data_IF_296550456579
#
_entry.id   IF_296550456579
#
_cell.length_a   1.000
_cell.length_b   1.000
_cell.length_c   1.000
_cell.angle_alpha   90.00
_cell.angle_beta   90.00
_cell.angle_gamma   90.00
#
_symmetry.space_group_name_H-M   'P 1'
#
loop_
_entity.id
_entity.type
_entity.pdbx_description
1 polymer ?
#
# COMPACT_ATOMS: atom_id res chain seq x y z
N UNK A 1 26.33 -7.20 4.24
CA UNK A 1 25.83 -8.25 3.82
C UNK A 1 24.87 -8.57 3.27
N UNK A 2 24.00 -8.52 1.87
CA UNK A 2 23.20 -8.77 1.45
C UNK A 2 22.29 -7.21 0.61
N UNK A 3 22.82 -6.40 0.04
CA UNK A 3 21.95 -5.78 -1.39
C UNK A 3 20.60 -6.72 -1.79
N UNK A 4 19.64 -7.16 -1.22
CA UNK A 4 19.06 -8.38 -1.99
C UNK A 4 18.14 -7.29 -2.67
N UNK A 5 17.76 -7.18 -3.93
CA UNK A 5 16.66 -6.15 -4.73
C UNK A 5 15.34 -6.74 -3.94
N UNK A 6 15.10 -8.00 -3.61
CA UNK A 6 13.88 -8.22 -2.93
C UNK A 6 13.51 -7.76 -1.56
N UNK A 7 14.79 -6.54 -1.09
CA UNK A 7 14.11 -6.47 0.22
C UNK A 7 13.87 -4.96 0.06
N UNK A 8 14.09 -4.57 -1.08
CA UNK A 8 13.48 -2.98 -1.61
C UNK A 8 12.82 -2.76 -2.19
N UNK A 9 11.37 -3.29 -2.16
CA UNK A 9 10.09 -3.41 -3.26
C UNK A 9 9.63 -2.26 -3.89
N UNK A 10 9.78 -1.24 -3.52
CA UNK A 10 9.60 0.11 -4.03
C UNK A 10 9.80 -0.07 -5.83
N UNK A 11 10.76 -0.12 -6.35
CA UNK A 11 11.36 0.37 -7.30
C UNK A 11 9.93 -0.72 -7.78
N UNK A 12 10.20 -2.19 -7.57
CA UNK A 12 9.78 -2.91 -8.56
C UNK A 12 7.82 -2.89 -8.33
N UNK A 13 7.26 -1.85 -7.11
CA UNK A 13 6.35 -1.45 -7.54
C UNK A 13 6.14 -0.71 -7.91
N UNK A 14 6.75 0.66 -8.13
CA UNK A 14 6.94 1.52 -8.84
C UNK A 14 6.57 1.44 -10.51
N UNK A 15 7.35 0.59 -10.96
CA UNK A 15 7.48 -0.17 -12.22
C UNK A 15 6.67 -1.01 -12.90
N UNK A 16 5.36 -1.27 -12.02
CA UNK A 16 4.96 -2.04 -12.13
C UNK A 16 3.41 -1.13 -12.34
N UNK A 17 3.20 0.13 -11.61
CA UNK A 17 2.30 1.28 -11.81
C UNK A 17 1.48 0.95 -13.22
N UNK A 18 2.18 0.96 -14.17
CA UNK A 18 1.74 1.41 -15.48
C UNK A 18 1.30 0.44 -16.14
N UNK A 19 1.57 -0.61 -15.63
CA UNK A 19 1.04 -1.99 -16.35
C UNK A 19 -0.22 -2.24 -15.89
N UNK A 20 -1.31 -1.64 -15.22
CA UNK A 20 -2.53 -1.44 -15.02
C UNK A 20 -3.16 -1.51 -16.42
N UNK A 21 -4.12 -2.50 -16.98
CA UNK A 21 -5.14 -2.24 -18.34
C UNK A 21 -6.69 -2.67 -17.29
N UNK A 22 -7.22 -1.59 -17.16
CA UNK A 22 -8.68 -2.27 -16.13
C UNK A 22 -9.66 -3.09 -17.01
N UNK A 23 -9.85 -2.90 -18.52
CA UNK A 23 -10.93 -3.10 -19.13
C UNK A 23 -10.56 -4.78 -19.38
N UNK A 24 -9.57 -5.37 -20.14
CA UNK A 24 -9.15 -6.55 -20.16
C UNK A 24 -9.17 -6.94 -18.95
N UNK A 25 -8.95 -6.68 -17.95
CA UNK A 25 -9.19 -7.53 -16.41
C UNK A 25 -10.56 -7.73 -16.12
N UNK A 26 -11.68 -6.38 -16.51
CA UNK A 26 -12.92 -6.58 -16.38
C UNK A 26 -13.66 -7.69 -17.36
N UNK A 27 -13.12 -7.94 -18.46
CA UNK A 27 -13.30 -9.03 -18.80
C UNK A 27 -13.54 -10.49 -17.96
N UNK A 28 -11.87 -10.80 -17.67
CA UNK A 28 -11.78 -11.47 -17.12
C UNK A 28 -12.53 -11.98 -15.99
N UNK A 29 -12.40 -11.15 -15.42
CA UNK A 29 -13.69 -11.18 -14.06
C UNK A 29 -14.76 -11.41 -14.44
N UNK A 30 -15.48 -10.57 -15.04
CA UNK A 30 -16.78 -11.26 -15.93
C UNK A 30 -16.96 -12.51 -15.95
N UNK A 31 -15.89 -12.95 -16.81
CA UNK A 31 -15.45 -14.56 -17.25
C UNK A 31 -15.59 -15.23 -15.95
N UNK A 32 -14.97 -15.23 -15.00
CA UNK A 32 -14.64 -16.24 -13.83
C UNK A 32 -15.58 -15.92 -12.96
N UNK A 33 -17.02 -14.57 -13.10
CA UNK A 33 -17.52 -14.87 -11.72
C UNK A 33 -18.98 -15.17 -13.27
N UNK A 34 -19.13 -15.35 -13.77
CA UNK A 34 -20.47 -15.57 -14.68
C UNK A 34 -20.74 -16.72 -14.08
N UNK A 35 -20.91 -17.86 -13.98
CA UNK A 35 -21.35 -19.17 -13.15
C UNK A 35 -22.43 -18.61 -12.11
N UNK A 36 -22.18 -17.64 -11.50
CA UNK A 36 -22.83 -16.53 -9.96
C UNK A 36 -23.97 -15.60 -11.15
N UNK A 37 -23.64 -15.32 -11.83
CA UNK A 37 -25.17 -14.80 -12.81
C UNK A 37 -26.09 -15.93 -12.66
N UNK A 38 -26.26 -16.98 -13.47
CA UNK A 38 -27.45 -18.37 -13.08
C UNK A 38 -27.49 -18.42 -12.25
N UNK A 39 -26.59 -18.62 -11.70
CA UNK A 39 -27.26 -18.77 -9.75
C UNK A 39 -28.22 -18.17 -9.17
N UNK A 40 -28.04 -17.10 -9.29
CA UNK A 40 -29.16 -15.69 -8.79
C UNK A 40 -30.04 -15.99 -8.77
N UNK A 41 -30.93 -16.56 -9.38
CA UNK A 41 -32.32 -16.99 -9.53
C UNK A 41 -33.04 -17.57 -8.72
N UNK A 42 -32.86 -17.79 -7.63
CA UNK A 42 -33.22 -18.52 -6.07
C UNK A 42 -33.32 -17.12 -5.07
N UNK A 43 -32.64 -16.11 -5.29
CA UNK A 43 -33.04 -15.34 -4.49
C UNK A 43 -32.20 -15.07 -3.22
N UNK A 44 -31.75 -16.73 -2.32
CA UNK A 44 -30.95 -16.71 -1.48
C UNK A 44 -29.84 -15.94 -1.62
N UNK A 45 -28.90 -15.78 0.09
CA UNK A 45 -27.88 -15.64 -0.58
C UNK A 45 -26.34 -16.78 -0.77
N UNK A 46 -25.30 -16.18 -1.48
CA UNK A 46 -24.31 -17.11 -1.79
C UNK A 46 -23.48 -18.24 -0.47
N UNK A 47 -24.21 -19.08 -0.62
CA UNK A 47 -23.15 -19.50 0.80
C UNK A 47 -21.32 -19.58 0.57
N UNK A 48 -20.90 -19.56 1.28
CA UNK A 48 -19.19 -19.15 1.72
C UNK A 48 -18.86 -20.50 0.54
N UNK A 49 -19.10 -21.54 1.04
CA UNK A 49 -18.76 -22.88 -0.03
C UNK A 49 -18.55 -22.73 -1.84
N UNK A 50 -20.08 -21.80 -1.82
CA UNK A 50 -20.29 -21.49 -3.19
C UNK A 50 -18.90 -20.39 -3.77
N UNK A 51 -18.68 -19.31 -2.68
CA UNK A 51 -17.99 -18.48 -2.89
C UNK A 51 -16.48 -19.03 -2.80
N UNK A 52 -16.05 -19.36 -2.46
CA UNK A 52 -15.03 -19.21 -2.05
C UNK A 52 -14.41 -19.64 -3.23
N UNK A 53 -14.62 -20.87 -4.08
CA UNK A 53 -13.42 -21.39 -5.34
C UNK A 53 -12.91 -19.98 -6.44
N UNK A 54 -14.30 -19.25 -6.10
CA UNK A 54 -14.77 -17.88 -6.81
C UNK A 54 -13.59 -16.86 -7.11
N UNK A 55 -13.48 -16.88 -5.55
CA UNK A 55 -12.41 -15.71 -4.99
C UNK A 55 -11.04 -16.36 -4.77
N UNK A 56 -10.80 -17.62 -5.04
CA UNK A 56 -9.20 -18.32 -5.48
C UNK A 56 -8.43 -17.96 -6.87
N UNK A 57 -10.19 -18.21 -7.54
CA UNK A 57 -9.76 -17.70 -9.19
C UNK A 57 -9.36 -16.40 -9.41
N UNK A 58 -9.95 -15.58 -8.51
CA UNK A 58 -10.71 -14.15 -8.90
C UNK A 58 -8.41 -13.31 -7.80
N UNK A 59 -8.27 -13.83 -6.98
CA UNK A 59 -6.84 -13.62 -6.62
C UNK A 59 -5.77 -13.70 -7.18
N UNK A 60 -5.61 -15.13 -7.71
CA UNK A 60 -4.89 -15.82 -8.77
C UNK A 60 -5.06 -14.84 -9.69
N UNK A 61 -5.79 -14.52 -10.56
CA UNK A 61 -6.01 -13.76 -11.67
C UNK A 61 -5.57 -12.41 -11.30
N UNK A 62 -5.72 -11.73 -10.59
CA UNK A 62 -5.22 -10.30 -9.76
C UNK A 62 -4.07 -10.45 -9.45
N UNK A 63 -3.19 -11.71 -9.13
CA UNK A 63 -1.54 -11.66 -8.95
C UNK A 63 -1.02 -11.77 -10.10
N UNK A 64 -1.39 -12.36 -10.88
CA UNK A 64 -1.16 -12.86 -12.31
C UNK A 64 -0.91 -11.23 -13.14
N UNK A 65 -2.05 -10.87 -13.05
CA UNK A 65 -2.24 -9.74 -13.96
C UNK A 65 -1.53 -8.16 -13.63
N UNK A 66 -1.45 -8.24 -12.37
CA UNK A 66 -1.35 -6.78 -11.75
C UNK A 66 0.28 -6.34 -11.43
N UNK A 67 1.14 -7.89 -10.75
CA UNK A 67 2.39 -8.06 -10.70
C UNK A 67 2.57 -7.32 -9.31
N UNK A 68 3.56 -6.64 -9.44
CA UNK A 68 4.28 -6.30 -7.67
C UNK A 68 3.14 -5.34 -6.96
N UNK A 69 3.17 -4.19 -7.89
CA UNK A 69 2.50 -2.91 -7.12
C UNK A 69 1.13 -3.93 -6.31
N UNK A 70 0.41 -5.57 -6.88
CA UNK A 70 -0.72 -5.72 -5.95
C UNK A 70 -0.03 -6.80 -4.96
N UNK A 71 0.82 -7.51 -5.79
CA UNK A 71 1.44 -8.35 -4.61
C UNK A 71 2.76 -7.91 -3.37
N UNK A 72 2.98 -6.99 -3.60
CA UNK A 72 4.38 -6.86 -2.85
C UNK A 72 3.59 -5.57 -1.93
N UNK A 73 2.81 -4.56 -2.49
CA UNK A 73 2.48 -3.47 -1.79
C UNK A 73 1.74 -4.04 -0.42
N UNK A 74 1.12 -5.03 -0.31
CA UNK A 74 0.51 -5.17 1.00
C UNK A 74 -1.22 -5.12 0.93
N UNK A 75 -1.29 -4.30 -0.37
CA UNK A 75 -2.40 -3.82 -0.11
C UNK A 75 -3.36 -4.24 -1.71
N UNK A 76 -3.82 -5.66 -1.38
CA UNK A 76 -4.76 -6.32 -2.23
C UNK A 76 -5.94 -5.77 -2.55
N UNK A 77 -6.49 -5.36 -3.68
CA UNK A 77 -7.93 -4.14 -3.51
C UNK A 77 -7.73 -3.14 -2.50
N UNK A 78 -6.79 -2.97 -1.67
CA UNK A 78 -7.01 -2.22 -0.65
C UNK A 78 -7.72 -2.59 0.71
N UNK A 79 -7.57 -1.69 1.80
CA UNK A 79 -8.39 -2.34 2.91
C UNK A 79 -9.70 -1.35 3.15
N UNK A 80 -10.69 -1.38 3.95
CA UNK A 80 -12.30 -1.10 3.90
C UNK A 80 -12.24 0.37 3.09
N UNK A 81 -10.81 1.39 3.66
CA UNK A 81 -10.61 2.98 3.66
C UNK A 81 -10.12 3.10 2.30
N UNK A 82 -8.84 2.55 2.43
CA UNK A 82 -7.58 2.89 1.23
C UNK A 82 -8.59 2.57 -0.24
N UNK A 83 -9.25 1.05 0.07
CA UNK A 83 -9.70 0.16 -1.56
C UNK A 83 -10.82 0.16 -1.34
N UNK A 84 -11.67 0.41 -0.20
CA UNK A 84 -13.67 0.35 -0.14
C UNK A 84 -13.90 -1.19 -0.39
N UNK A 85 -12.52 -1.99 -0.34
CA UNK A 85 -12.98 -3.73 -1.01
C UNK A 85 -12.09 -4.53 -0.22
N UNK A 86 -12.88 -5.73 0.55
CA UNK A 86 -12.08 -6.49 1.56
C UNK A 86 -12.58 -7.97 0.65
N UNK A 87 -12.38 -9.17 1.06
CA UNK A 87 -12.65 -10.25 0.79
C UNK A 87 -14.08 -11.02 1.53
N UNK A 88 -14.09 -10.13 2.91
CA UNK A 88 -14.50 -10.79 4.14
C UNK A 88 -15.91 -10.13 3.93
N UNK A 89 -16.20 -8.76 3.88
CA UNK A 89 -17.02 -7.75 3.29
C UNK A 89 -17.64 -7.50 2.10
N UNK A 90 -17.04 -7.56 1.54
CA UNK A 90 -17.18 -6.93 -0.06
C UNK A 90 -17.17 -7.97 -0.91
N UNK A 91 -16.93 -8.87 -1.16
CA UNK A 91 -17.19 -10.09 -2.54
C UNK A 91 -18.06 -10.93 -2.06
N UNK A 92 -19.20 -10.20 -2.20
CA UNK A 92 -20.78 -10.65 -2.68
C UNK A 92 -21.12 -10.84 -1.40
N UNK A 93 -20.45 -10.16 -0.30
CA UNK A 93 -21.10 -10.04 0.90
C UNK A 93 -21.52 -8.54 1.64
N UNK A 94 -21.31 -7.19 0.56
CA UNK A 94 -21.84 -5.95 0.90
C UNK A 94 -22.96 -5.50 1.87
N UNK A 95 -23.16 -4.73 3.33
CA UNK A 95 -24.39 -4.60 3.40
C UNK A 95 -24.49 -3.10 2.70
N UNK A 96 -25.98 -2.67 2.86
CA UNK A 96 -26.93 -3.29 2.89
C UNK A 96 -27.50 -4.57 1.98
N UNK A 97 -26.55 -4.44 0.72
CA UNK A 97 -26.80 -5.08 -0.54
C UNK A 97 -25.87 -6.79 -0.48
N UNK A 98 -26.14 -7.56 0.02
CA UNK A 98 -25.42 -9.20 0.17
C UNK A 98 -25.64 -9.44 -1.41
N UNK A 99 -25.09 -10.14 -2.00
CA UNK A 99 -24.94 -10.72 -3.16
C UNK A 99 -25.38 -9.74 -4.35
N UNK A 100 -24.45 -8.39 -4.40
CA UNK A 100 -24.53 -7.25 -5.53
C UNK A 100 -24.16 -8.15 -6.92
N UNK A 101 -24.64 -7.68 -7.65
CA UNK A 101 -24.88 -8.24 -9.18
C UNK A 101 -22.85 -8.43 -9.86
N UNK A 102 -23.05 -9.29 -10.55
CA UNK A 102 -21.88 -9.74 -10.82
C UNK A 102 -20.96 -8.41 -11.02
N UNK A 103 -21.67 -7.64 -12.31
CA UNK A 103 -20.69 -6.71 -13.07
C UNK A 103 -20.87 -5.01 -11.45
N UNK A 104 -21.61 -5.33 -10.52
CA UNK A 104 -21.49 -3.80 -9.70
C UNK A 104 -20.04 -4.83 -8.36
N UNK A 105 -20.02 -5.95 -8.36
CA UNK A 105 -19.00 -6.65 -7.75
C UNK A 105 -17.74 -6.46 -8.65
N UNK A 106 -17.63 -6.59 -9.95
CA UNK A 106 -16.04 -6.44 -10.38
C UNK A 106 -16.02 -4.80 -11.01
N UNK A 107 -17.50 -3.86 -10.96
CA UNK A 107 -17.00 -2.87 -10.72
C UNK A 107 -16.09 -1.86 -9.39
N UNK A 108 -16.85 -2.43 -8.20
CA UNK A 108 -16.09 -2.56 -7.00
C UNK A 108 -14.80 -2.36 -7.00
N UNK A 109 -14.60 -3.69 -7.17
CA UNK A 109 -12.87 -4.49 -7.03
C UNK A 109 -12.18 -3.24 -8.15
N UNK A 110 -12.74 -2.79 -9.38
CA UNK A 110 -11.84 -2.06 -10.34
C UNK A 110 -11.34 -0.51 -9.51
N UNK A 111 -12.68 -0.49 -9.12
CA UNK A 111 -12.93 1.35 -8.44
C UNK A 111 -11.56 1.16 -7.00
N UNK A 112 -11.63 0.11 -6.45
CA UNK A 112 -10.73 -0.04 -5.38
C UNK A 112 -9.04 -0.06 -5.60
N UNK A 113 -8.77 -1.16 -6.78
CA UNK A 113 -7.54 -1.44 -7.70
C UNK A 113 -6.86 0.44 -7.74
N UNK A 114 -8.28 0.92 -8.51
CA UNK A 114 -7.29 2.17 -8.76
C UNK A 114 -7.28 3.11 -7.88
N UNK A 115 -8.07 3.25 -6.79
CA UNK A 115 -7.91 4.17 -5.79
C UNK A 115 -6.46 3.35 -4.87
N UNK A 116 -6.28 2.58 -4.99
CA UNK A 116 -4.73 2.07 -4.01
C UNK A 116 -4.23 2.29 -5.56
N UNK A 117 -3.96 2.24 -6.69
CA UNK A 117 -2.88 2.41 -7.86
C UNK A 117 -2.87 4.26 -7.45
N UNK A 118 -4.13 5.27 -8.02
CA UNK A 118 -3.81 6.36 -7.51
C UNK A 118 -3.13 6.98 -5.83
N UNK A 119 -3.58 6.30 -5.06
CA UNK A 119 -2.20 6.46 -3.57
C UNK A 119 -0.85 5.86 -3.63
N UNK A 120 -0.74 5.08 -4.70
CA UNK A 120 1.18 4.42 -4.98
C UNK A 120 1.69 5.78 -6.16
N UNK A 121 0.63 6.01 -6.52
CA UNK A 121 1.75 7.02 -7.69
C UNK A 121 1.72 8.58 -7.15
N UNK A 122 0.97 8.78 -6.09
CA UNK A 122 1.01 10.08 -4.89
C UNK A 122 2.22 10.28 -4.20
N UNK A 123 2.50 8.86 -3.33
CA UNK A 123 3.62 8.37 -2.53
C UNK A 123 4.59 8.97 -3.61
N UNK A 124 4.99 8.11 -4.81
CA UNK A 124 5.75 8.11 -5.91
C UNK A 124 6.21 9.67 -6.13
N UNK A 125 5.00 10.58 -6.42
CA UNK A 125 5.40 11.91 -6.77
C UNK A 125 6.17 12.69 -5.15
N UNK A 126 5.33 12.57 -3.83
CA UNK A 126 6.33 12.50 -2.52
C UNK A 126 7.69 12.29 -2.87
N UNK A 127 7.84 10.78 -2.84
CA UNK A 127 9.27 10.41 -2.98
C UNK A 127 10.18 10.84 -4.32
N UNK A 128 9.56 11.56 -5.36
CA UNK A 128 11.18 11.75 -6.08
C UNK A 128 11.31 13.41 -5.76
N UNK A 129 10.12 14.07 -5.45
CA UNK A 129 10.53 15.59 -4.62
C UNK A 129 11.00 15.46 -3.27
N UNK A 130 10.89 14.81 -2.84
CA UNK A 130 12.34 14.29 -1.51
C UNK A 130 13.57 14.29 -1.99
N UNK A 131 13.75 13.06 -2.81
CA UNK A 131 15.37 12.61 -3.78
C UNK A 131 15.79 14.09 -4.28
N UNK A 132 14.67 14.70 -4.91
CA UNK A 132 15.11 15.81 -5.33
C UNK A 132 15.93 16.65 -4.44
N UNK A 133 15.71 16.81 -3.54
CA UNK A 133 15.99 17.52 -2.19
C UNK A 133 17.25 17.06 -1.29
N UNK A 134 17.49 16.04 -1.28
CA UNK A 134 18.47 15.01 -0.55
C UNK A 134 18.96 14.73 -1.37
N UNK A 135 19.43 14.90 -2.55
CA UNK A 135 20.45 15.33 -4.12
C UNK A 135 21.04 16.62 -3.83
N UNK A 136 20.27 17.53 -4.01
CA UNK A 136 20.78 18.44 -3.33
C UNK A 136 21.25 19.35 -1.88
N UNK A 137 21.33 18.18 -1.13
CA UNK A 137 21.49 18.75 0.04
C UNK A 137 22.82 17.36 0.06
N UNK A 138 23.72 17.22 -0.98
CA UNK A 138 24.46 16.33 -1.04
C UNK A 138 25.61 17.01 -0.12
N UNK A 139 26.45 15.93 0.58
CA UNK A 139 27.66 16.96 1.03
C UNK A 139 27.47 17.39 2.41
N UNK A 140 26.03 17.65 2.77
CA UNK A 140 25.58 18.11 4.30
C UNK A 140 24.27 17.73 5.27
N UNK A 141 25.16 16.26 5.57
CA UNK A 141 24.67 15.44 6.49
C UNK A 141 23.51 15.92 7.52
N UNK A 142 23.55 16.96 7.69
CA UNK A 142 22.50 17.77 8.63
C UNK A 142 21.37 18.05 7.86
N UNK A 143 21.44 18.44 7.26
CA UNK A 143 20.60 19.11 5.83
C UNK A 143 20.00 17.83 4.70
N UNK A 144 20.57 16.58 4.76
CA UNK A 144 20.34 15.44 4.68
C UNK A 144 19.44 14.96 5.71
N UNK A 145 19.39 14.51 6.71
CA UNK A 145 18.60 14.35 7.81
C UNK A 145 17.50 14.85 8.05
N UNK A 146 17.73 16.25 7.54
CA UNK A 146 16.06 17.38 7.81
C UNK A 146 15.51 16.60 6.48
N UNK A 147 15.59 16.41 5.33
CA UNK A 147 15.06 16.12 4.11
C UNK A 147 14.50 15.08 4.47
N UNK A 148 15.34 13.71 4.92
CA UNK A 148 14.61 12.65 4.86
C UNK A 148 13.71 12.66 6.03
N UNK A 149 13.62 13.43 6.91
CA UNK A 149 12.89 13.01 8.19
C UNK A 149 11.31 14.35 7.54
N UNK A 150 11.87 15.10 7.19
CA UNK A 150 10.50 15.76 6.56
C UNK A 150 9.96 14.84 5.09
N UNK A 151 10.57 13.80 4.27
CA UNK A 151 10.01 12.93 3.66
C UNK A 151 9.74 11.95 4.57
N UNK A 152 9.49 11.20 5.64
CA UNK A 152 9.29 9.92 6.44
C UNK A 152 7.81 11.33 7.08
N UNK A 153 7.87 12.66 7.70
CA UNK A 153 6.39 13.03 7.95
C UNK A 153 5.71 13.32 6.98
N UNK A 154 5.70 13.64 5.65
CA UNK A 154 4.94 13.94 4.32
C UNK A 154 4.20 12.38 4.20
N UNK A 155 5.11 11.67 4.08
CA UNK A 155 4.40 10.06 3.73
C UNK A 155 3.76 9.84 4.97
N UNK A 156 3.83 9.78 6.41
CA UNK A 156 2.81 9.44 7.17
C UNK A 156 1.78 10.21 7.18
N UNK A 157 1.56 11.54 6.94
CA UNK A 157 0.48 12.56 7.15
C UNK A 157 -0.13 12.27 5.96
N UNK A 158 0.71 12.06 4.36
CA UNK A 158 -0.24 11.48 3.15
C UNK A 158 -1.05 10.16 4.00
N UNK A 159 -0.20 9.13 4.22
CA UNK A 159 -1.32 8.03 4.23
C UNK A 159 -1.92 7.83 5.54
N UNK A 160 -1.97 8.49 6.22
CA UNK A 160 -3.12 9.39 7.44
C UNK A 160 -4.22 9.91 6.44
N UNK A 161 -4.07 10.65 5.90
CA UNK A 161 -5.02 11.20 5.16
C UNK A 161 -5.86 10.52 4.35
N UNK A 162 -4.81 9.33 3.36
CA UNK A 162 -5.71 8.75 2.56
C UNK A 162 -6.33 7.75 3.17
N UNK A 163 -5.85 7.52 4.00
CA UNK A 163 -6.79 5.72 5.22
C UNK A 163 -7.67 6.82 5.80
N UNK A 164 -7.91 7.94 6.24
CA UNK A 164 -8.63 8.04 7.65
C UNK A 164 -7.89 7.82 8.86
N UNK A 165 -6.85 7.11 9.16
CA UNK A 165 -6.98 6.80 10.37
C UNK A 165 -7.51 5.63 10.70
N UNK A 166 -8.43 5.12 9.90
CA UNK A 166 -8.98 3.67 10.03
C UNK A 166 -8.30 2.49 9.90
N UNK A 167 -9.01 1.69 10.80
CA UNK A 167 -8.34 -0.01 10.63
C UNK A 167 -7.12 -0.43 10.10
N UNK A 168 -5.74 -0.67 11.24
CA UNK A 168 -4.59 -1.19 10.68
C UNK A 168 -4.08 0.06 9.59
N UNK A 169 -4.34 1.71 9.25
CA UNK A 169 -3.60 2.05 8.85
C UNK A 169 -2.22 2.34 8.97
N UNK A 170 -1.84 2.17 10.27
CA UNK A 170 -0.24 2.05 11.25
C UNK A 170 0.41 0.95 10.15
N UNK A 171 -0.02 -0.01 9.41
CA UNK A 171 1.02 -1.22 8.84
C UNK A 171 0.84 -0.51 7.49
N UNK A 172 0.16 0.12 6.91
CA UNK A 172 0.40 1.22 5.38
C UNK A 172 1.23 2.67 6.00
N UNK A 173 0.87 2.65 6.84
CA UNK A 173 2.07 3.95 7.33
C UNK A 173 3.80 3.18 7.44
N UNK A 174 3.63 2.25 7.86
CA UNK A 174 5.39 1.24 8.15
C UNK A 174 5.51 1.14 6.99
N UNK A 175 5.03 0.36 5.80
CA UNK A 175 5.23 -0.01 4.53
C UNK A 175 5.81 0.98 4.03
N UNK A 176 4.75 2.31 4.01
CA UNK A 176 5.17 3.39 2.92
C UNK A 176 6.46 4.10 3.63
N UNK A 177 6.98 4.23 4.56
CA UNK A 177 7.46 4.77 5.16
C UNK A 177 8.62 3.67 4.81
N UNK A 178 9.06 2.29 4.90
CA UNK A 178 10.20 1.82 4.16
C UNK A 178 10.24 1.83 2.80
N UNK A 179 8.95 1.95 2.07
CA UNK A 179 9.21 2.30 0.67
C UNK A 179 9.89 3.74 0.36
N UNK A 180 9.76 5.08 1.29
CA UNK A 180 10.22 5.88 1.51
C UNK A 180 12.20 5.79 1.49
N UNK A 181 12.35 4.84 2.54
CA UNK A 181 13.53 5.02 2.26
C UNK A 181 14.63 4.41 0.82
N UNK A 182 13.64 3.06 0.44
CA UNK A 182 13.90 2.32 -0.64
C UNK A 182 13.82 3.40 -2.28
N UNK A 183 12.78 4.34 -1.95
CA UNK A 183 13.03 5.63 -3.05
C UNK A 183 14.13 6.40 -3.05
N UNK A 184 14.62 6.56 -1.81
CA UNK A 184 15.45 7.41 -1.47
C UNK A 184 16.96 7.24 -1.76
N UNK A 185 16.86 6.07 -2.39
CA UNK A 185 18.19 5.25 -1.94
C UNK A 185 19.10 4.96 -1.12
N UNK A 186 18.42 5.39 0.33
CA UNK A 186 19.04 4.97 1.95
C UNK A 186 18.99 3.61 2.49
N UNK A 187 20.20 3.46 2.81
CA UNK A 187 20.20 2.30 3.39
C UNK A 187 19.72 1.94 4.77
N UNK A 188 18.99 1.34 5.25
CA UNK A 188 18.02 0.95 6.55
C UNK A 188 18.96 -0.24 7.41
N UNK A 189 19.71 -0.14 8.20
CA UNK A 189 20.26 -1.00 8.91
C UNK A 189 19.40 -1.91 10.18
N UNK A 190 19.90 -2.62 10.55
CA UNK A 190 18.69 -3.45 11.70
C UNK A 190 18.87 -2.21 13.17
N UNK A 191 19.70 -1.49 13.19
CA UNK A 191 19.81 -0.62 14.59
C UNK A 191 18.68 0.73 13.90
N UNK A 192 18.16 1.37 12.86
CA UNK A 192 17.50 2.08 12.51
C UNK A 192 16.34 1.17 12.35
N UNK A 193 15.95 0.10 11.84
CA UNK A 193 14.72 -0.60 12.03
C UNK A 193 14.10 -0.63 13.12
N UNK A 194 15.48 -1.01 14.56
CA UNK A 194 14.72 -1.35 15.69
C UNK A 194 14.37 -0.03 16.51
N UNK A 195 14.82 0.69 16.12
CA UNK A 195 14.76 2.39 16.16
C UNK A 195 13.41 2.92 15.67
N UNK A 196 12.78 3.15 14.71
CA UNK A 196 11.24 3.10 13.81
C UNK A 196 10.65 2.28 14.62
N UNK A 197 10.93 0.92 14.80
CA UNK A 197 9.59 0.21 15.81
C UNK A 197 9.52 0.86 17.39
N UNK A 198 10.60 1.71 17.97
CA UNK A 198 10.08 2.10 18.60
C UNK A 198 9.69 3.39 18.95
N UNK A 199 9.55 4.02 17.80
CA UNK A 199 9.58 6.15 18.11
C UNK A 199 8.41 5.60 16.71
N UNK A 200 8.03 4.87 15.93
CA UNK A 200 7.18 4.86 15.50
C UNK A 200 6.01 4.29 15.82
N UNK A 201 5.38 3.90 16.94
CA UNK A 201 4.59 3.47 17.33
C UNK A 201 2.79 3.97 17.14
N UNK A 202 2.36 3.67 16.15
CA UNK A 202 1.05 3.88 15.74
C UNK A 202 -0.31 3.29 17.03
N UNK A 203 -0.13 3.99 18.22
CA UNK A 203 -1.11 2.89 18.91
C UNK A 203 -2.83 3.44 18.90
N UNK A 204 -2.98 4.09 17.89
CA UNK A 204 -4.69 4.73 18.00
C UNK A 204 -4.97 4.84 16.62
N UNK A 205 -6.56 4.90 16.32
CA UNK A 205 -7.06 5.22 15.46
C UNK A 205 -7.26 7.19 14.80
N UNK A 206 -5.70 7.24 15.49
CA UNK A 206 -5.34 8.78 15.58
C UNK A 206 -3.92 8.81 15.10
N UNK A 207 -3.43 9.30 13.80
CA UNK A 207 -2.00 10.05 13.65
C UNK A 207 -1.08 10.54 14.71
N UNK A 208 -0.17 10.52 15.17
CA UNK A 208 0.43 11.34 15.98
C UNK A 208 0.71 13.07 15.32
N UNK A 209 0.61 13.86 15.78
CA UNK A 209 0.63 15.41 15.42
C UNK A 209 1.99 16.06 14.84
N UNK A 210 2.05 16.26 13.23
CA UNK A 210 3.18 16.17 12.69
C UNK A 210 4.40 16.85 13.42
N UNK A 211 4.28 18.07 14.22
CA UNK A 211 5.13 18.41 15.41
C UNK A 211 5.66 17.13 16.44
N UNK A 212 5.12 16.44 16.52
CA UNK A 212 5.40 15.13 17.82
C UNK A 212 6.33 14.30 16.91
N UNK A 213 5.42 13.97 15.33
CA UNK A 213 6.51 13.27 14.93
C UNK A 213 7.63 13.52 14.12
N UNK A 214 7.87 14.60 13.71
CA UNK A 214 9.11 15.39 13.53
C UNK A 214 10.21 14.99 14.31
N UNK A 215 10.30 14.62 15.60
CA UNK A 215 11.36 14.88 16.66
C UNK A 215 11.97 13.04 16.35
N UNK A 216 10.77 12.36 16.42
CA UNK A 216 10.97 11.02 15.97
C UNK A 216 11.43 10.92 14.75
N UNK A 217 11.08 11.68 13.55
CA UNK A 217 11.57 11.70 12.18
C UNK A 217 13.29 11.54 12.26
N UNK A 218 13.60 12.82 13.18
CA UNK A 218 14.56 13.53 12.76
C UNK A 218 16.20 12.26 13.46
N UNK A 219 15.30 11.61 14.74
CA UNK A 219 16.29 10.76 15.60
C UNK A 219 16.10 9.77 14.32
N UNK A 220 15.54 8.86 13.50
CA UNK A 220 15.44 8.36 12.62
C UNK A 220 16.22 8.49 11.43
N UNK A 221 16.08 9.71 10.70
CA UNK A 221 17.27 10.44 9.74
C UNK A 221 18.27 9.96 9.87
N UNK A 222 18.88 10.81 11.44
CA UNK A 222 19.86 10.72 11.77
C UNK A 222 20.60 9.09 11.89
N UNK A 223 20.22 8.62 12.42
CA UNK A 223 20.39 7.00 12.86
C UNK A 223 20.85 6.29 11.10
N UNK A 224 19.62 6.66 10.67
CA UNK A 224 20.17 5.98 8.70
C UNK A 224 21.08 7.01 8.01
N UNK A 225 21.27 8.02 8.24
CA UNK A 225 22.51 8.63 7.83
C UNK A 225 24.01 8.27 8.21
N UNK A 226 23.89 7.83 9.61
CA UNK A 226 25.34 7.70 10.54
C UNK A 226 25.56 5.90 10.90
N UNK A 227 24.13 5.08 10.12
CA UNK A 227 24.72 3.86 10.00
C UNK A 227 25.71 3.39 9.57
N UNK A 228 27.16 3.17 9.23
CA UNK A 228 28.31 2.79 8.98
C UNK A 228 27.40 1.36 8.51
N UNK A 229 27.07 1.06 6.92
CA UNK A 229 26.79 -0.43 6.08
C UNK A 229 28.16 -0.98 6.85
N UNK A 230 27.92 -2.17 7.67
CA UNK A 230 29.09 -2.63 7.95
C UNK A 230 28.84 -4.16 6.50
N UNK A 231 29.96 -4.34 5.60
CA UNK A 231 29.80 -4.90 4.41
C UNK A 231 29.30 -6.54 4.89
#
# INVERSE_FOLDING_TARGET
>A
MSSDPSKRPWKRIRESLDTYSPEPLAVRLRDILAPLRAMRSGGGAFSRGVLTPFKYQVQDLLGVTLGPWYTESGLPLGNENLGGYCWCHSFFNSVPTPNRDVDDNVRAMLEALERTRKYLHALDALFEAARARLLAAQGDKGLQATVLAEALVQTVDFTAAETSCEEAWYHVAESAMGWCFDALDVPVGEGTLALMGTLFVFESWSPPPPEAFRASAQRVAVAALDEEVTP
#
